data_IF_051300375050
#
_entry.id   IF_051300375050
#
_cell.length_a   1.000
_cell.length_b   1.000
_cell.length_c   1.000
_cell.angle_alpha   90.00
_cell.angle_beta   90.00
_cell.angle_gamma   90.00
#
_symmetry.space_group_name_H-M   'P 1'
#
loop_
_entity.id
_entity.type
_entity.pdbx_description
1 polymer ?
#
# COMPACT_ATOMS: atom_id res chain seq x y z
N UNK A 1 -1.49 105.22 -31.58
CA UNK A 1 -1.07 103.83 -30.87
C UNK A 1 -1.83 103.62 -30.22
N UNK A 2 -3.21 103.02 -30.73
CA UNK A 2 -3.90 101.40 -29.97
C UNK A 2 -3.60 100.41 -30.78
N UNK A 3 -4.95 99.31 -29.87
CA UNK A 3 -4.97 98.98 -28.59
C UNK A 3 -4.83 97.42 -28.34
N UNK A 4 -5.84 97.44 -26.98
CA UNK A 4 -6.29 96.32 -26.24
C UNK A 4 -5.37 95.12 -26.47
N UNK A 5 -5.25 94.38 -25.09
CA UNK A 5 -5.05 92.93 -24.57
C UNK A 5 -6.03 92.26 -24.16
N UNK A 6 -6.35 91.08 -24.11
CA UNK A 6 -7.14 90.19 -23.75
C UNK A 6 -6.78 88.86 -22.43
N UNK A 7 -7.91 89.48 -21.79
CA UNK A 7 -7.54 87.58 -21.17
C UNK A 7 -7.41 86.69 -21.81
N UNK A 8 -7.00 85.38 -21.39
CA UNK A 8 -7.07 84.04 -21.47
C UNK A 8 -6.54 83.30 -20.16
N UNK A 9 -7.22 82.37 -19.22
CA UNK A 9 -7.97 81.31 -19.09
C UNK A 9 -7.04 80.41 -19.08
N UNK A 10 -6.90 79.85 -17.31
CA UNK A 10 -6.22 78.63 -16.84
C UNK A 10 -6.47 77.23 -17.67
N UNK A 11 -5.95 76.16 -17.89
CA UNK A 11 -6.02 74.96 -18.28
C UNK A 11 -5.04 74.20 -17.81
N UNK A 12 -5.07 73.39 -16.68
CA UNK A 12 -4.60 72.65 -16.01
C UNK A 12 -4.22 71.39 -16.72
N UNK A 13 -2.80 70.89 -17.42
CA UNK A 13 -2.75 69.73 -18.04
C UNK A 13 -2.40 68.64 -16.69
N UNK A 14 -2.98 67.09 -16.69
CA UNK A 14 -3.13 66.23 -15.96
C UNK A 14 -1.70 65.81 -15.81
N UNK A 15 -0.96 65.45 -14.66
CA UNK A 15 0.91 64.52 -14.36
C UNK A 15 0.52 62.63 -15.05
N UNK A 16 1.23 62.83 -16.42
CA UNK A 16 0.66 61.55 -16.58
C UNK A 16 1.76 60.65 -16.07
N UNK A 17 1.40 59.46 -14.98
CA UNK A 17 2.33 58.65 -14.26
C UNK A 17 2.18 57.24 -14.88
N UNK A 18 3.44 56.78 -16.06
CA UNK A 18 3.66 56.02 -16.62
C UNK A 18 4.52 54.98 -15.90
N UNK A 19 3.41 53.77 -15.20
CA UNK A 19 3.33 52.83 -14.70
C UNK A 19 4.27 51.80 -15.62
N UNK A 20 5.73 51.00 -15.29
CA UNK A 20 5.66 50.10 -15.66
C UNK A 20 4.88 48.84 -15.52
N UNK A 21 4.69 47.95 -16.52
CA UNK A 21 4.03 46.87 -16.37
C UNK A 21 4.91 45.68 -15.77
N UNK A 22 4.68 45.07 -14.50
CA UNK A 22 5.68 44.39 -14.57
C UNK A 22 5.26 42.82 -15.32
N UNK A 23 5.83 42.44 -16.23
CA UNK A 23 6.06 41.14 -16.99
C UNK A 23 6.03 39.95 -15.59
N UNK A 24 4.71 39.78 -15.55
CA UNK A 24 4.64 38.46 -14.79
C UNK A 24 4.92 37.15 -15.61
N UNK A 25 6.02 36.63 -15.44
CA UNK A 25 6.30 35.31 -15.70
C UNK A 25 5.41 34.24 -15.58
N UNK A 26 4.32 33.81 -15.80
CA UNK A 26 3.82 32.58 -15.56
C UNK A 26 4.74 31.16 -15.45
N UNK A 27 4.90 30.67 -14.19
CA UNK A 27 5.90 29.87 -14.51
C UNK A 27 5.19 28.52 -15.28
N UNK A 28 6.24 27.94 -15.93
CA UNK A 28 5.15 26.77 -16.68
C UNK A 28 4.17 25.56 -15.46
N UNK A 29 3.17 25.33 -16.29
CA UNK A 29 2.53 24.39 -15.24
C UNK A 29 3.16 23.16 -15.38
N UNK A 30 4.58 22.45 -14.70
CA UNK A 30 4.52 20.96 -14.93
C UNK A 30 3.65 20.19 -14.69
N UNK A 31 2.87 19.34 -14.83
CA UNK A 31 2.04 18.22 -14.80
C UNK A 31 2.19 17.68 -13.38
N UNK A 32 1.35 18.44 -12.41
CA UNK A 32 1.43 17.89 -11.35
C UNK A 32 1.14 16.69 -10.76
N UNK A 33 2.43 15.94 -10.62
CA UNK A 33 2.99 14.31 -9.93
C UNK A 33 2.64 14.26 -8.82
N UNK A 34 2.53 12.98 -7.99
CA UNK A 34 2.67 12.83 -6.98
C UNK A 34 4.36 13.52 -6.68
N UNK A 35 4.28 13.64 -5.27
CA UNK A 35 5.46 14.07 -4.48
C UNK A 35 5.98 12.98 -3.99
N UNK A 36 6.85 12.44 -4.50
CA UNK A 36 7.85 11.43 -3.81
C UNK A 36 8.68 11.98 -3.09
N UNK A 37 9.28 12.75 -3.27
CA UNK A 37 10.28 13.50 -2.20
C UNK A 37 9.97 14.31 -1.00
N UNK A 38 8.21 14.28 -0.65
CA UNK A 38 7.67 14.85 0.35
C UNK A 38 8.12 13.99 1.40
N UNK A 39 8.06 14.43 2.79
CA UNK A 39 7.51 13.51 4.30
C UNK A 39 6.34 12.56 4.38
N UNK A 40 6.70 11.43 4.79
CA UNK A 40 5.11 10.49 4.64
C UNK A 40 4.04 11.60 5.90
N UNK A 41 3.27 11.11 5.48
CA UNK A 41 1.79 11.92 6.29
C UNK A 41 1.34 11.05 7.75
N UNK A 42 1.99 9.49 7.62
CA UNK A 42 2.05 9.19 8.79
C UNK A 42 3.09 8.73 9.22
N UNK A 43 4.22 7.64 8.41
CA UNK A 43 5.47 6.95 9.35
C UNK A 43 6.68 6.73 8.53
N UNK A 44 7.65 6.59 8.90
CA UNK A 44 8.54 5.45 7.54
C UNK A 44 9.00 4.37 8.34
N UNK A 45 8.10 3.33 8.22
CA UNK A 45 8.64 1.90 8.18
C UNK A 45 9.78 1.57 7.89
N UNK A 46 11.13 0.86 8.69
CA UNK A 46 12.58 0.36 8.34
C UNK A 46 12.42 -1.19 8.39
N UNK A 47 12.16 -1.99 7.51
CA UNK A 47 12.13 -3.38 7.81
C UNK A 47 13.02 -3.85 6.59
N UNK A 48 13.95 -5.37 7.06
CA UNK A 48 15.02 -5.94 6.69
C UNK A 48 14.29 -7.53 6.63
N UNK A 49 14.84 -7.84 5.44
CA UNK A 49 14.43 -9.30 4.98
C UNK A 49 14.40 -10.16 6.01
N UNK A 50 13.11 -10.93 6.12
CA UNK A 50 13.15 -11.77 7.51
C UNK A 50 12.25 -10.96 8.57
N UNK A 51 11.58 -9.87 8.38
CA UNK A 51 11.08 -9.41 9.28
C UNK A 51 10.08 -9.81 9.97
N UNK A 52 9.62 -9.46 11.28
CA UNK A 52 9.30 -10.06 12.27
C UNK A 52 8.77 -8.55 12.88
N UNK A 53 6.92 -8.91 13.86
CA UNK A 53 6.38 -9.70 12.64
C UNK A 53 5.57 -9.34 11.24
N UNK A 54 5.73 -10.41 11.05
CA UNK A 54 4.72 -10.90 9.78
C UNK A 54 3.83 -10.92 9.71
N UNK A 55 2.57 -10.08 8.89
CA UNK A 55 2.58 -9.00 8.33
C UNK A 55 3.34 -7.45 9.24
N UNK A 56 3.66 -6.75 8.66
CA UNK A 56 3.53 -5.19 9.66
C UNK A 56 2.45 -4.43 9.10
N UNK A 57 1.83 -3.78 10.18
CA UNK A 57 0.62 -3.14 9.54
C UNK A 57 0.36 -1.49 10.21
N UNK A 58 -0.13 -1.12 9.75
CA UNK A 58 -0.31 0.22 9.64
C UNK A 58 -1.61 1.07 9.19
N UNK A 59 -2.35 1.69 10.59
CA UNK A 59 -3.93 2.50 10.17
C UNK A 59 -3.21 3.74 9.28
N UNK A 60 -4.06 4.12 7.96
CA UNK A 60 -4.01 5.19 7.13
C UNK A 60 -5.43 5.44 7.02
N UNK A 61 -5.32 6.59 6.17
CA UNK A 61 -6.71 7.62 6.08
C UNK A 61 -6.74 7.31 4.23
N UNK A 62 -7.19 6.21 3.57
CA UNK A 62 -7.22 6.16 2.21
C UNK A 62 -7.33 7.10 1.58
N UNK A 63 -7.65 8.03 0.20
CA UNK A 63 -8.25 8.87 -0.59
C UNK A 63 -6.99 10.29 -0.85
N UNK A 64 -8.22 11.16 -1.01
CA UNK A 64 -7.15 12.42 -1.83
C UNK A 64 -7.94 13.52 -2.84
N UNK A 65 -7.69 14.40 -3.09
CA UNK A 65 -8.02 14.94 -4.10
C UNK A 65 -7.64 14.70 -5.70
N UNK A 66 -6.37 14.29 -5.76
CA UNK A 66 -5.94 13.95 -6.77
C UNK A 66 -5.70 12.80 -7.46
N UNK A 67 -6.49 12.88 -8.69
CA UNK A 67 -6.25 11.35 -9.26
C UNK A 67 -5.15 10.84 -10.01
N UNK A 68 -4.98 9.76 -9.52
CA UNK A 68 -4.20 8.64 -9.08
C UNK A 68 -3.31 8.75 -11.13
N UNK A 69 -3.95 8.80 -12.32
CA UNK A 69 -3.68 8.79 -13.56
C UNK A 69 -2.71 9.83 -14.12
N UNK A 70 -2.22 10.76 -12.91
CA UNK A 70 -1.21 11.11 -13.38
C UNK A 70 0.21 11.18 -12.92
N UNK A 71 0.51 9.74 -12.79
CA UNK A 71 1.42 8.89 -12.57
C UNK A 71 1.80 8.24 -14.11
N UNK A 72 0.70 6.95 -14.63
CA UNK A 72 0.12 6.77 -15.02
C UNK A 72 -1.05 6.60 -15.49
N UNK A 73 -1.16 6.10 -16.79
CA UNK A 73 -3.00 6.00 -17.21
C UNK A 73 -3.05 4.81 -16.69
N UNK A 74 -2.55 3.92 -16.05
CA UNK A 74 -3.48 2.52 -15.58
C UNK A 74 -3.46 2.64 -14.10
N UNK A 75 -3.17 3.56 -13.50
CA UNK A 75 -3.06 3.79 -12.22
C UNK A 75 -4.95 4.47 -11.47
N UNK A 76 -5.73 3.84 -11.08
CA UNK A 76 -7.14 4.33 -11.15
C UNK A 76 -6.82 4.91 -9.42
N UNK A 77 -8.23 5.43 -8.96
CA UNK A 77 -8.17 6.25 -7.76
C UNK A 77 -7.97 7.59 -7.42
N UNK A 78 -7.56 7.99 -6.10
CA UNK A 78 -7.51 9.43 -6.10
C UNK A 78 -6.69 9.33 -5.10
N UNK A 79 -5.70 10.04 -4.64
CA UNK A 79 -4.52 9.92 -3.67
C UNK A 79 -3.88 11.52 -2.98
N UNK A 80 -3.47 11.75 -2.38
CA UNK A 80 -2.72 12.76 -2.00
C UNK A 80 -1.31 12.88 -2.93
N UNK A 81 -1.87 14.50 -3.00
CA UNK A 81 -0.37 14.54 -4.23
C UNK A 81 0.79 15.66 -3.66
N UNK A 82 0.49 15.91 -2.27
CA UNK A 82 1.67 16.50 -1.75
C UNK A 82 2.66 15.80 -0.99
N UNK A 83 1.96 14.41 -0.65
CA UNK A 83 2.78 13.34 0.13
C UNK A 83 2.51 12.03 0.14
N UNK A 84 3.53 11.39 0.12
CA UNK A 84 2.90 9.56 0.15
C UNK A 84 2.48 9.33 1.80
N UNK A 85 1.48 8.67 1.92
CA UNK A 85 1.00 8.32 3.24
C UNK A 85 1.97 7.72 4.55
N UNK A 86 2.95 6.32 3.55
CA UNK A 86 3.94 6.02 4.14
C UNK A 86 5.21 5.50 3.30
N UNK A 87 6.19 6.01 3.89
CA UNK A 87 7.79 5.28 3.02
C UNK A 87 8.20 4.26 3.62
N UNK A 88 8.52 3.18 3.32
CA UNK A 88 9.08 1.93 3.85
C UNK A 88 10.83 1.98 3.39
N UNK A 89 11.12 1.98 4.25
CA UNK A 89 13.12 1.37 4.08
C UNK A 89 13.57 0.54 4.21
N UNK A 90 13.35 -0.61 2.73
CA UNK A 90 13.50 -1.77 3.00
C UNK A 90 14.99 -2.03 1.95
N UNK A 91 15.23 -3.45 3.40
CA UNK A 91 16.26 -4.52 2.98
C UNK A 91 16.55 -5.36 2.33
N UNK A 92 16.51 -5.71 1.28
CA UNK A 92 16.17 -6.50 0.31
C UNK A 92 17.03 -8.32 0.46
N UNK A 93 16.27 -9.10 0.47
CA UNK A 93 16.65 -10.47 0.59
C UNK A 93 16.35 -11.42 -0.59
N UNK A 94 15.99 -12.78 -0.08
CA UNK A 94 15.44 -13.67 -1.13
C UNK A 94 13.71 -13.65 -1.24
N UNK A 95 12.99 -13.24 -0.07
CA UNK A 95 11.73 -12.85 -0.25
C UNK A 95 10.98 -11.80 -0.94
N UNK A 96 9.73 -11.84 -1.88
CA UNK A 96 9.15 -11.10 -2.20
C UNK A 96 8.72 -9.88 -1.24
N UNK A 97 8.20 -9.08 -1.67
CA UNK A 97 7.48 -7.90 -0.83
C UNK A 97 6.26 -7.58 -1.42
N UNK A 98 5.09 -7.98 -0.19
CA UNK A 98 3.73 -7.35 -0.63
C UNK A 98 3.19 -5.97 -0.17
N UNK A 99 2.77 -5.19 -0.63
CA UNK A 99 2.24 -3.78 0.10
C UNK A 99 0.94 -3.96 -0.40
N UNK A 100 -0.04 -3.93 0.71
CA UNK A 100 -2.01 -4.20 0.24
C UNK A 100 -2.25 -3.51 1.22
N UNK A 101 -3.35 -2.55 1.02
CA UNK A 101 -4.53 -1.85 1.85
C UNK A 101 -5.36 -2.85 1.64
N UNK A 102 -6.10 -3.01 3.26
CA UNK A 102 -7.48 -3.30 3.44
C UNK A 102 -8.40 -2.50 4.17
N UNK A 103 -9.63 -2.22 3.45
CA UNK A 103 -10.51 -1.42 4.07
C UNK A 103 -12.14 -1.83 3.84
N UNK A 104 -13.13 -1.03 4.46
CA UNK A 104 -14.38 -1.82 4.53
C UNK A 104 -15.10 -0.72 3.07
N UNK A 105 -14.36 0.33 2.67
CA UNK A 105 -14.50 1.03 1.36
C UNK A 105 -13.26 0.34 0.17
N UNK A 106 -13.88 1.11 -1.06
CA UNK A 106 -12.95 0.69 -2.15
C UNK A 106 -11.63 1.22 -2.14
N UNK A 107 -10.68 0.82 -2.16
CA UNK A 107 -9.22 1.77 -1.87
C UNK A 107 -8.25 1.19 -3.09
N UNK A 108 -7.56 2.22 -3.20
CA UNK A 108 -6.44 1.92 -4.86
C UNK A 108 -5.00 2.46 -4.07
N UNK A 109 -4.20 1.54 -4.31
CA UNK A 109 -2.79 1.81 -4.26
C UNK A 109 -1.47 2.11 -5.31
N UNK A 110 -1.35 2.99 -4.71
CA UNK A 110 0.16 3.65 -5.70
C UNK A 110 1.73 3.32 -5.11
N UNK A 111 2.24 2.89 -5.06
CA UNK A 111 3.80 2.44 -5.26
C UNK A 111 4.72 2.94 -5.82
N UNK A 112 5.76 4.10 -5.19
CA UNK A 112 6.97 4.36 -5.84
C UNK A 112 8.00 3.67 -5.29
N UNK A 113 8.45 2.71 -6.18
CA UNK A 113 9.68 1.96 -5.75
C UNK A 113 10.83 2.11 -5.95
N UNK A 114 11.70 1.47 -4.69
CA UNK A 114 13.45 1.69 -4.78
C UNK A 114 14.50 2.10 -6.10
N UNK A 115 13.65 1.12 -7.27
CA UNK A 115 14.18 1.51 -8.60
C UNK A 115 13.70 2.63 -9.58
N UNK A 116 12.70 2.98 -9.09
CA UNK A 116 11.57 4.53 -9.31
C UNK A 116 11.31 4.16 -10.65
N UNK A 117 10.33 2.86 -10.40
CA UNK A 117 8.92 2.38 -11.06
C UNK A 117 7.63 2.62 -10.26
N UNK A 118 6.89 2.88 -10.80
CA UNK A 118 5.55 3.35 -10.43
C UNK A 118 5.06 2.23 -10.52
N UNK A 119 4.06 1.74 -9.44
CA UNK A 119 3.09 0.69 -9.53
C UNK A 119 1.85 0.94 -8.72
N UNK A 120 0.79 0.51 -9.48
CA UNK A 120 -0.15 0.51 -9.07
C UNK A 120 -1.46 -0.37 -9.15
N UNK A 121 -2.30 -0.69 -8.36
CA UNK A 121 -3.57 -2.07 -8.01
C UNK A 121 -4.38 -1.16 -7.45
N UNK A 122 -5.69 -1.58 -7.93
CA UNK A 122 -7.31 -1.17 -7.88
C UNK A 122 -7.86 -2.55 -6.94
N UNK A 123 -7.84 -3.68 -7.55
CA UNK A 123 -8.47 -4.91 -6.85
C UNK A 123 -7.58 -5.99 -7.16
N UNK A 124 -7.01 -6.58 -5.96
CA UNK A 124 -6.42 -7.89 -5.73
C UNK A 124 -7.08 -8.84 -5.21
N UNK A 125 -7.76 -8.26 -3.97
CA UNK A 125 -8.74 -9.53 -3.23
C UNK A 125 -9.81 -8.53 -2.91
N UNK A 126 -10.69 -9.11 -3.70
CA UNK A 126 -12.26 -8.19 -3.67
C UNK A 126 -11.83 -7.08 -3.85
N UNK A 127 -12.46 -6.11 -3.14
CA UNK A 127 -12.12 -4.34 -4.12
C UNK A 127 -10.78 -3.84 -3.06
N UNK A 128 -10.03 -4.43 -2.57
CA UNK A 128 -9.03 -4.05 -1.99
C UNK A 128 -6.98 -4.06 -2.49
N UNK A 129 -6.75 -3.42 -3.11
CA UNK A 129 -5.35 -3.35 -3.87
C UNK A 129 -4.34 -4.10 -2.69
N UNK A 130 -3.62 -4.43 -3.89
CA UNK A 130 -2.06 -5.33 -3.69
C UNK A 130 -0.71 -5.15 -4.92
N UNK A 131 -0.13 -4.83 -4.42
CA UNK A 131 0.96 -4.99 -5.23
C UNK A 131 2.11 -5.80 -4.49
N UNK A 132 2.90 -6.36 -5.73
CA UNK A 132 3.20 -7.75 -5.28
C UNK A 132 4.86 -7.49 -6.01
N UNK A 133 5.90 -7.66 -5.34
CA UNK A 133 7.21 -7.76 -6.45
C UNK A 133 8.00 -8.74 -5.91
N UNK A 134 7.94 -9.36 -6.98
CA UNK A 134 8.73 -11.34 -6.64
C UNK A 134 10.32 -10.88 -6.49
N UNK A 135 10.72 -9.63 -6.91
CA UNK A 135 12.40 -9.71 -6.07
C UNK A 135 12.34 -8.13 -5.78
N UNK A 136 12.06 -7.73 -4.85
CA UNK A 136 12.46 -6.15 -4.74
C UNK A 136 13.45 -5.27 -4.46
N UNK A 137 14.14 -4.47 -5.33
CA UNK A 137 14.65 -3.98 -4.82
C UNK A 137 15.16 -3.09 -3.00
N UNK A 138 16.80 -2.92 -2.85
CA UNK A 138 16.39 -2.57 -1.42
C UNK A 138 16.44 -0.97 -1.69
N UNK A 139 16.12 -0.36 -1.27
CA UNK A 139 16.04 1.35 -1.10
C UNK A 139 14.16 1.53 -0.31
N UNK A 140 13.97 2.76 -0.33
CA UNK A 140 13.29 3.50 -0.14
C UNK A 140 12.03 3.53 -1.33
N UNK A 141 10.17 2.89 -0.35
CA UNK A 141 9.52 2.88 -1.00
C UNK A 141 8.45 4.19 -0.86
N UNK A 142 7.59 4.56 -1.62
CA UNK A 142 6.90 5.32 -1.11
C UNK A 142 5.09 4.64 -1.79
N UNK A 143 4.72 5.16 -0.51
CA UNK A 143 3.22 4.77 -1.22
C UNK A 143 2.13 5.05 -0.06
N UNK A 144 1.05 5.79 -1.52
CA UNK A 144 -0.17 6.17 -1.44
C UNK A 144 -0.93 5.13 -1.25
N UNK A 145 -1.88 5.47 -0.12
CA UNK A 145 -3.62 5.00 -0.22
C UNK A 145 -4.35 5.81 -0.62
N UNK A 146 -4.82 5.09 -1.94
CA UNK A 146 -6.24 5.71 -2.65
C UNK A 146 -7.46 5.36 -2.52
N UNK A 147 -8.79 6.22 -2.55
CA UNK A 147 -9.84 5.85 -2.87
C UNK A 147 -10.45 6.02 -4.21
N UNK A 148 -11.04 4.76 -4.59
CA UNK A 148 -11.79 4.36 -6.19
C UNK A 148 -13.01 5.90 -6.23
N UNK A 149 -13.68 6.12 -5.80
CA UNK A 149 -14.50 6.71 -5.54
C UNK A 149 -14.07 8.31 -6.25
N UNK A 150 -13.61 8.77 -5.39
CA UNK A 150 -13.09 10.16 -6.06
C UNK A 150 -13.78 11.70 -5.02
N UNK A 151 -14.67 10.78 -3.98
CA UNK A 151 -15.57 11.73 -3.44
C UNK A 151 -14.56 12.86 -2.29
N UNK A 152 -13.73 12.63 -2.14
CA UNK A 152 -12.12 13.46 -1.33
C UNK A 152 -12.96 13.11 0.02
N UNK A 153 -13.90 12.16 0.23
CA UNK A 153 -14.08 11.57 1.70
C UNK A 153 -13.04 10.80 1.99
N UNK A 154 -12.27 10.77 3.28
CA UNK A 154 -11.23 9.79 3.98
C UNK A 154 -11.80 8.81 4.15
N UNK A 155 -11.52 7.47 3.80
CA UNK A 155 -11.51 6.34 4.24
C UNK A 155 -10.42 5.88 5.57
N UNK A 156 -11.14 5.06 6.81
CA UNK A 156 -10.28 4.53 7.09
C UNK A 156 -9.65 3.35 6.60
N UNK A 157 -8.27 2.52 6.66
CA UNK A 157 -8.05 1.69 5.79
C UNK A 157 -6.51 1.05 6.68
N UNK A 158 -5.84 -0.22 6.30
CA UNK A 158 -4.95 -0.63 7.12
C UNK A 158 -4.31 -1.33 6.34
N UNK A 159 -2.65 -0.38 5.84
CA UNK A 159 -1.74 -0.79 4.88
C UNK A 159 -0.56 -2.04 5.65
N UNK A 160 -1.06 -2.92 4.76
CA UNK A 160 -0.13 -4.27 5.13
C UNK A 160 1.11 -4.27 3.99
N UNK A 161 1.96 -4.39 4.82
CA UNK A 161 3.31 -5.07 4.25
C UNK A 161 3.76 -6.19 4.89
N UNK A 162 4.07 -7.57 3.97
CA UNK A 162 4.23 -8.91 3.94
C UNK A 162 5.49 -9.17 3.19
N UNK A 163 6.31 -10.03 3.77
CA UNK A 163 6.91 -11.37 2.97
C UNK A 163 6.56 -12.02 2.45
N UNK A 164 5.05 -12.95 2.90
CA UNK A 164 4.54 -13.88 2.65
C UNK A 164 3.44 -13.75 1.54
N UNK A 165 3.35 -14.39 0.34
CA UNK A 165 2.67 -14.27 -0.84
C UNK A 165 1.27 -15.00 -0.06
N UNK A 166 0.72 -15.63 0.73
CA UNK A 166 -0.44 -16.17 1.36
C UNK A 166 -1.50 -14.91 1.42
N UNK A 167 -2.32 -15.16 0.84
CA UNK A 167 -3.57 -13.88 1.10
C UNK A 167 -4.54 -14.82 1.61
N UNK A 168 -4.72 -14.38 3.14
CA UNK A 168 -5.02 -14.90 4.49
C UNK A 168 -6.46 -14.13 4.24
N UNK A 169 -7.04 -14.38 3.52
CA UNK A 169 -8.38 -13.58 3.55
C UNK A 169 -9.87 -14.55 4.40
N UNK A 170 -9.48 -14.03 5.41
CA UNK A 170 -10.38 -14.44 6.50
C UNK A 170 -12.38 -14.27 5.75
N UNK A 171 -12.61 -15.29 5.30
CA UNK A 171 -14.08 -15.79 5.37
C UNK A 171 -14.50 -16.75 4.70
N UNK A 172 -15.05 -18.09 5.28
CA UNK A 172 -15.61 -18.99 4.65
C UNK A 172 -16.45 -18.86 3.53
N UNK A 173 -16.00 -20.33 2.89
CA UNK A 173 -17.40 -21.08 2.57
C UNK A 173 -17.14 -21.81 1.44
N UNK A 174 -16.89 -23.39 1.22
CA UNK A 174 -17.25 -24.48 0.28
C UNK A 174 -16.92 -24.49 -1.12
N UNK A 175 -15.87 -25.64 -1.28
CA UNK A 175 -15.68 -26.56 -2.34
C UNK A 175 -14.83 -26.86 -2.44
N UNK A 176 -14.80 -28.01 -1.84
CA UNK A 176 -14.30 -29.74 -2.32
C UNK A 176 -13.32 -29.82 -3.48
N UNK A 177 -12.41 -30.41 -3.76
CA UNK A 177 -11.92 -31.46 -4.36
C UNK A 177 -10.61 -30.63 -5.55
N UNK A 178 -9.70 -31.64 -5.61
CA UNK A 178 -9.03 -32.76 -5.09
C UNK A 178 -7.59 -32.87 -5.93
N UNK A 179 -7.19 -33.96 -4.62
CA UNK A 179 -5.66 -34.23 -4.48
C UNK A 179 -4.96 -34.51 -6.47
N UNK A 180 -4.03 -33.54 -5.82
CA UNK A 180 -2.72 -33.35 -7.04
C UNK A 180 -1.66 -33.92 -5.95
N UNK A 181 -1.15 -34.83 -5.98
CA UNK A 181 -0.08 -35.09 -5.09
C UNK A 181 1.37 -34.76 -5.20
N UNK A 182 1.77 -34.19 -4.29
CA UNK A 182 3.36 -33.43 -3.92
C UNK A 182 2.78 -32.50 -2.63
N UNK A 183 1.68 -31.70 -2.47
CA UNK A 183 1.56 -30.83 -1.70
C UNK A 183 0.64 -30.93 -0.44
N UNK A 184 1.15 -31.06 0.54
CA UNK A 184 0.43 -31.74 1.78
C UNK A 184 -0.44 -30.72 2.18
N UNK A 185 -1.83 -30.94 2.32
CA UNK A 185 -3.06 -30.01 2.51
C UNK A 185 -2.79 -29.73 4.61
N UNK A 186 -1.87 -28.95 4.53
CA UNK A 186 -2.28 -28.37 6.13
C UNK A 186 -3.04 -27.99 6.99
N UNK A 187 -3.63 -27.21 6.49
CA UNK A 187 -5.14 -26.82 7.32
C UNK A 187 -4.97 -25.22 7.72
N UNK A 188 -5.59 -25.01 8.58
CA UNK A 188 -5.43 -23.88 9.67
C UNK A 188 -5.16 -23.86 10.78
N UNK A 189 -4.72 -22.52 11.73
CA UNK A 189 -4.32 -22.96 12.82
C UNK A 189 -5.21 -22.65 13.66
N UNK A 190 -7.07 -22.75 13.19
CA UNK A 190 -8.21 -22.91 13.85
C UNK A 190 -8.69 -22.93 15.62
N UNK A 191 -7.52 -23.96 16.19
CA UNK A 191 -7.89 -24.24 17.14
C UNK A 191 -7.17 -23.94 18.57
N UNK A 192 -7.48 -24.19 19.82
CA UNK A 192 -6.72 -23.62 20.81
C UNK A 192 -5.66 -23.61 21.37
N UNK A 193 -5.22 -24.95 20.04
CA UNK A 193 -3.78 -25.52 20.48
C UNK A 193 -2.76 -25.44 19.43
N UNK A 194 -3.23 -24.97 18.52
CA UNK A 194 -2.60 -24.45 17.03
C UNK A 194 -1.22 -23.13 17.94
N UNK A 195 0.26 -23.63 17.59
CA UNK A 195 1.22 -22.63 18.11
C UNK A 195 1.86 -23.51 19.79
N UNK A 196 1.44 -24.32 19.96
CA UNK A 196 1.93 -24.68 21.12
C UNK A 196 3.24 -25.87 20.73
N UNK A 197 4.03 -26.17 19.67
CA UNK A 197 4.85 -26.70 19.22
C UNK A 197 5.03 -28.24 19.06
N UNK A 198 3.40 -28.77 19.30
CA UNK A 198 3.26 -30.29 18.80
C UNK A 198 2.30 -29.95 17.52
N UNK A 199 2.29 -31.50 16.76
CA UNK A 199 1.40 -31.53 15.74
C UNK A 199 0.09 -32.20 16.18
N UNK A 200 -1.05 -31.42 16.49
CA UNK A 200 -2.44 -32.34 16.28
C UNK A 200 -3.41 -33.47 15.56
N UNK A 201 -2.87 -32.84 14.42
CA UNK A 201 -3.15 -33.50 13.02
C UNK A 201 -2.94 -34.91 13.25
N UNK A 202 -4.24 -36.07 13.18
CA UNK A 202 -3.57 -37.41 13.53
C UNK A 202 -3.75 -38.27 12.08
N UNK A 203 -3.01 -37.26 11.07
CA UNK A 203 -2.90 -37.69 9.82
C UNK A 203 -0.88 -37.85 9.67
N UNK A 204 -1.02 -36.91 10.98
CA UNK A 204 1.03 -37.30 11.18
C UNK A 204 1.31 -38.22 12.27
N UNK A 205 2.87 -38.65 12.24
CA UNK A 205 2.79 -39.49 13.03
C UNK A 205 4.48 -39.34 13.14
N UNK A 206 5.07 -39.31 14.43
CA UNK A 206 6.32 -38.40 14.92
C UNK A 206 6.70 -38.29 15.97
N UNK A 207 7.86 -37.86 16.30
CA UNK A 207 8.35 -37.69 17.89
C UNK A 207 7.77 -35.84 18.24
N UNK A 208 7.41 -35.30 17.27
CA UNK A 208 6.55 -34.41 17.40
C UNK A 208 4.86 -33.59 17.32
N UNK A 209 4.20 -35.25 17.54
CA UNK A 209 2.82 -35.42 17.43
C UNK A 209 2.52 -35.30 19.00
N UNK A 210 1.20 -34.39 19.25
CA UNK A 210 0.45 -34.05 20.29
C UNK A 210 -0.01 -36.06 20.62
N UNK A 211 0.02 -35.72 22.24
CA UNK A 211 -0.46 -37.38 22.66
C UNK A 211 -1.60 -37.61 22.59
N UNK A 212 -3.14 -36.37 22.51
CA UNK A 212 -3.91 -35.88 22.32
C UNK A 212 -4.75 -35.95 20.73
N UNK A 213 -4.42 -36.37 20.05
CA UNK A 213 -4.67 -37.17 18.76
C UNK A 213 -6.05 -36.88 18.34
N UNK A 214 -6.68 -36.27 18.71
CA UNK A 214 -8.42 -36.41 18.20
C UNK A 214 -8.89 -36.04 16.88
N UNK A 215 -9.39 -36.23 15.92
CA UNK A 215 -9.88 -36.47 14.40
C UNK A 215 -10.75 -34.98 14.78
N UNK A 216 -10.81 -34.05 15.67
CA UNK A 216 -11.62 -32.96 15.16
C UNK A 216 -10.84 -31.96 15.20
N UNK A 217 -9.64 -32.39 15.53
CA UNK A 217 -7.91 -31.43 15.24
C UNK A 217 -7.40 -31.58 14.44
N UNK A 218 -7.90 -32.35 13.44
CA UNK A 218 -7.43 -32.74 11.79
C UNK A 218 -7.12 -31.45 10.90
N UNK A 219 -6.26 -30.95 10.30
CA UNK A 219 -6.32 -30.15 9.66
C UNK A 219 -6.09 -28.59 10.75
N UNK A 220 -5.97 -28.20 11.85
CA UNK A 220 -6.38 -27.31 12.61
C UNK A 220 -5.60 -26.84 13.57
N UNK A 221 -3.87 -27.32 13.05
CA UNK A 221 -2.67 -26.84 13.25
C UNK A 221 -1.15 -26.93 12.53
N UNK A 222 -2.05 -26.64 11.19
CA UNK A 222 -0.91 -26.04 10.48
C UNK A 222 0.45 -25.99 10.66
N UNK A 223 0.81 -24.53 10.99
CA UNK A 223 2.09 -24.26 11.45
C UNK A 223 3.00 -25.11 12.49
N UNK A 224 2.68 -25.79 13.70
CA UNK A 224 3.04 -26.73 14.58
C UNK A 224 3.46 -28.08 13.51
N UNK A 225 2.46 -28.44 12.60
CA UNK A 225 2.44 -29.80 11.53
C UNK A 225 3.69 -29.83 10.69
N UNK A 226 3.47 -28.49 9.74
CA UNK A 226 4.61 -28.25 9.24
C UNK A 226 5.97 -27.53 9.54
N UNK A 227 6.07 -26.89 10.63
CA UNK A 227 7.67 -26.55 11.13
C UNK A 227 7.99 -28.28 11.27
N UNK A 228 7.25 -29.13 11.90
CA UNK A 228 8.16 -30.11 12.84
C UNK A 228 8.33 -31.10 11.74
N UNK A 229 7.54 -31.18 10.15
CA UNK A 229 7.59 -32.36 9.10
C UNK A 229 8.99 -31.49 8.03
N UNK A 230 9.22 -30.10 8.09
CA UNK A 230 10.22 -29.98 7.26
C UNK A 230 11.57 -29.98 8.42
N UNK A 231 11.02 -30.26 9.60
CA UNK A 231 12.95 -30.52 10.59
C UNK A 231 12.41 -32.22 10.32
N UNK A 232 12.03 -32.44 9.48
CA UNK A 232 11.99 -34.42 9.55
C UNK A 232 11.28 -34.92 11.02
N UNK A 233 10.67 -34.34 11.49
CA UNK A 233 10.36 -35.08 12.89
C UNK A 233 9.19 -35.29 12.31
N UNK A 234 8.01 -35.27 11.43
CA UNK A 234 6.79 -35.95 11.24
C UNK A 234 6.93 -36.69 9.95
N UNK A 235 6.41 -37.36 9.63
CA UNK A 235 5.72 -38.14 8.46
C UNK A 235 4.66 -38.23 8.21
N UNK A 236 3.90 -38.32 7.20
CA UNK A 236 2.04 -38.47 6.69
C UNK A 236 2.09 -40.00 6.77
N UNK A 237 1.25 -40.64 7.18
CA UNK A 237 0.95 -41.87 7.45
C UNK A 237 0.44 -42.68 6.13
#
# INVERSE_FOLDING_TARGET
>A
MPPFARTSLILALPLLTTACAGMSTSKPAVAQQLDWTAAPVYSTLTLSAGFQPDPQTLDVMAGGNTRASVVSADCAGFVNAEAPDVDINYTAGSYPLKIAATSASDTTLVVYDASGIWHCSDDADGTDPAVVLTSPPSGNYNVWVGSYDGSGQLAPATLVVSESLSTSSAASAGASSSYVGGEIEWGDDGSQWSHDGECDDPRFAGPGVASGNIEADRFHDASDCRSLYEQGRLYLR
#
